data_IF_264285773651
#
_entry.id   IF_264285773651
#
_cell.length_a   1.000
_cell.length_b   1.000
_cell.length_c   1.000
_cell.angle_alpha   90.00
_cell.angle_beta   90.00
_cell.angle_gamma   90.00
#
_symmetry.space_group_name_H-M   'P 1'
#
loop_
_entity.id
_entity.type
_entity.pdbx_description
1 polymer ?
#
# COMPACT_ATOMS: atom_id res chain seq x y z
N UNK A 1 3.54 -6.87 -40.32
CA UNK A 1 3.85 -8.00 -39.35
C UNK A 1 3.85 -7.98 -38.38
N UNK A 2 2.74 -7.96 -37.22
CA UNK A 2 3.15 -7.61 -35.72
C UNK A 2 4.34 -8.61 -35.24
N UNK A 3 5.65 -8.08 -34.68
CA UNK A 3 6.18 -8.93 -34.08
C UNK A 3 5.73 -9.32 -32.50
N UNK A 4 4.67 -10.65 -32.78
CA UNK A 4 4.33 -10.97 -31.67
C UNK A 4 6.09 -11.65 -31.17
N UNK A 5 6.17 -11.15 -29.56
CA UNK A 5 6.99 -11.13 -28.80
C UNK A 5 6.42 -12.09 -27.85
N UNK A 6 6.54 -13.52 -28.47
CA UNK A 6 6.47 -15.20 -27.44
C UNK A 6 7.49 -14.53 -26.76
N UNK A 7 7.44 -14.40 -25.51
CA UNK A 7 8.56 -15.02 -24.47
C UNK A 7 8.59 -16.26 -24.25
N UNK A 8 9.19 -17.28 -25.01
CA UNK A 8 9.65 -18.66 -25.12
C UNK A 8 10.12 -18.93 -23.46
N UNK A 9 9.03 -18.93 -22.46
CA UNK A 9 9.52 -19.89 -21.08
C UNK A 9 9.59 -21.32 -21.71
N UNK A 10 11.18 -21.15 -21.90
CA UNK A 10 12.08 -22.15 -22.00
C UNK A 10 11.80 -22.85 -20.32
N UNK A 11 11.60 -23.86 -20.26
CA UNK A 11 11.48 -25.01 -19.02
C UNK A 11 13.15 -24.86 -17.84
N UNK A 12 14.04 -24.23 -18.91
CA UNK A 12 15.24 -23.54 -18.21
C UNK A 12 15.73 -22.10 -18.10
N UNK A 13 14.68 -21.26 -17.95
CA UNK A 13 15.30 -19.86 -17.28
C UNK A 13 15.65 -19.61 -16.07
N UNK A 14 16.96 -19.64 -15.67
CA UNK A 14 17.68 -19.24 -14.74
C UNK A 14 16.58 -18.92 -13.77
N UNK A 15 16.45 -18.78 -11.99
CA UNK A 15 16.02 -18.21 -11.59
C UNK A 15 15.62 -16.72 -11.50
N UNK A 16 17.12 -16.52 -11.82
CA UNK A 16 17.56 -15.02 -12.03
C UNK A 16 16.78 -14.44 -13.47
N UNK A 17 17.01 -14.47 -13.96
CA UNK A 17 15.76 -14.27 -15.22
C UNK A 17 14.75 -14.15 -15.36
N UNK A 18 13.91 -15.08 -14.15
CA UNK A 18 12.50 -15.18 -13.63
C UNK A 18 12.24 -13.69 -12.77
N UNK A 19 13.42 -13.88 -11.99
CA UNK A 19 13.14 -12.39 -10.93
C UNK A 19 13.20 -11.05 -11.62
N UNK A 20 14.70 -11.27 -12.83
CA UNK A 20 14.40 -9.66 -13.82
C UNK A 20 13.21 -9.79 -14.33
N UNK A 21 12.29 -10.58 -14.52
CA UNK A 21 11.38 -10.55 -15.79
C UNK A 21 10.32 -9.72 -14.78
N UNK A 22 10.20 -10.49 -13.55
CA UNK A 22 9.05 -10.13 -12.82
C UNK A 22 9.08 -8.54 -12.11
N UNK A 23 10.79 -8.01 -12.04
CA UNK A 23 10.93 -6.96 -11.85
C UNK A 23 10.36 -5.80 -12.68
N UNK A 24 11.05 -5.98 -13.79
CA UNK A 24 10.41 -5.19 -15.32
C UNK A 24 8.73 -5.38 -15.28
N UNK A 25 8.22 -6.26 -14.73
CA UNK A 25 6.61 -6.69 -15.08
C UNK A 25 6.18 -5.40 -14.10
N UNK A 26 6.66 -5.24 -12.25
CA UNK A 26 6.40 -4.64 -11.83
C UNK A 26 6.07 -3.56 -11.87
N UNK A 27 7.70 -2.92 -12.30
CA UNK A 27 7.96 -0.93 -12.88
C UNK A 27 6.89 -1.00 -13.43
N UNK A 28 6.60 -1.54 -14.90
CA UNK A 28 5.45 -1.02 -15.58
C UNK A 28 4.17 -1.43 -15.24
N UNK A 29 3.41 -2.77 -14.67
CA UNK A 29 1.63 -2.73 -14.05
C UNK A 29 1.00 -1.60 -13.60
N UNK A 30 2.11 -1.02 -12.85
CA UNK A 30 1.49 0.31 -11.98
C UNK A 30 0.91 1.16 -13.43
N UNK A 31 1.19 1.33 -14.41
CA UNK A 31 1.02 2.35 -15.56
C UNK A 31 -0.60 2.03 -16.50
N UNK A 32 -1.37 2.54 -16.69
CA UNK A 32 -2.37 2.51 -17.61
C UNK A 32 -2.42 1.93 -18.68
N UNK A 33 -1.33 2.65 -19.35
CA UNK A 33 -1.39 2.12 -20.99
C UNK A 33 -0.67 1.27 -21.05
N UNK A 34 0.46 0.55 -20.03
CA UNK A 34 1.23 -0.62 -20.41
C UNK A 34 0.24 -1.93 -19.28
N UNK A 35 -0.75 -2.12 -18.35
CA UNK A 35 -1.33 -2.39 -17.49
C UNK A 35 -1.94 -3.72 -18.21
N UNK A 36 -2.77 -3.56 -19.62
CA UNK A 36 -2.72 -4.93 -20.49
C UNK A 36 -1.71 -5.70 -21.02
N UNK A 37 -0.52 -5.48 -21.21
CA UNK A 37 0.40 -6.04 -21.95
C UNK A 37 1.28 -6.78 -20.54
N UNK A 38 1.12 -6.05 -19.35
CA UNK A 38 2.09 -6.19 -18.49
C UNK A 38 1.17 -7.32 -17.48
N UNK A 39 -0.24 -7.32 -17.70
CA UNK A 39 -1.25 -8.31 -16.78
C UNK A 39 -0.72 -9.45 -17.53
N UNK A 40 -1.00 -9.68 -18.78
CA UNK A 40 -0.54 -10.28 -19.74
C UNK A 40 0.80 -11.60 -19.70
N UNK A 41 1.60 -10.92 -19.42
CA UNK A 41 2.94 -11.48 -18.91
C UNK A 41 3.01 -12.38 -17.35
N UNK A 42 2.39 -11.25 -16.47
CA UNK A 42 1.98 -11.77 -15.60
C UNK A 42 1.22 -13.12 -15.35
N UNK A 43 0.30 -12.98 -15.99
CA UNK A 43 -0.48 -14.47 -15.98
C UNK A 43 0.76 -15.67 -16.47
N UNK A 44 1.22 -15.17 -18.25
CA UNK A 44 2.31 -16.21 -18.18
C UNK A 44 3.23 -16.58 -17.40
N UNK A 45 3.31 -16.29 -16.27
CA UNK A 45 4.49 -16.67 -15.03
C UNK A 45 3.77 -17.67 -14.42
N UNK A 46 2.36 -16.98 -14.09
CA UNK A 46 1.44 -18.51 -13.44
C UNK A 46 1.45 -19.66 -14.01
N UNK A 47 1.49 -19.48 -15.34
CA UNK A 47 1.09 -20.56 -16.28
C UNK A 47 2.41 -21.76 -16.69
N UNK A 48 3.15 -20.93 -16.84
CA UNK A 48 4.46 -21.31 -16.62
C UNK A 48 5.19 -21.99 -15.42
N UNK A 49 4.29 -21.97 -14.39
CA UNK A 49 4.73 -22.23 -13.01
C UNK A 49 6.30 -21.84 -12.34
N UNK A 50 6.45 -20.41 -12.95
CA UNK A 50 7.52 -19.61 -13.02
C UNK A 50 7.55 -18.97 -11.51
N UNK A 51 6.13 -19.45 -10.65
CA UNK A 51 5.89 -18.31 -9.37
C UNK A 51 5.67 -19.41 -8.30
N UNK A 52 7.28 -19.36 -7.33
CA UNK A 52 7.47 -20.58 -6.33
C UNK A 52 7.93 -19.81 -5.22
N UNK A 53 8.61 -20.75 -4.25
CA UNK A 53 8.97 -20.22 -3.08
C UNK A 53 9.87 -19.10 -2.73
N UNK A 54 11.19 -19.15 -4.03
CA UNK A 54 11.78 -18.25 -4.03
C UNK A 54 11.55 -17.00 -4.96
N UNK A 55 10.74 -16.92 -5.77
CA UNK A 55 10.16 -16.09 -6.48
C UNK A 55 8.60 -15.12 -6.51
N UNK A 56 7.81 -15.69 -5.05
CA UNK A 56 6.79 -15.55 -5.07
C UNK A 56 6.64 -14.06 -4.14
N UNK A 57 7.82 -13.25 -3.96
CA UNK A 57 8.17 -12.13 -3.00
C UNK A 57 8.18 -11.35 -4.21
N UNK A 58 9.16 -11.63 -5.20
CA UNK A 58 8.66 -10.55 -6.67
C UNK A 58 7.65 -10.84 -7.40
N UNK A 59 6.41 -11.67 -7.31
CA UNK A 59 5.35 -11.98 -8.06
C UNK A 59 4.28 -11.20 -7.25
N UNK A 60 4.63 -11.09 -5.62
CA UNK A 60 3.30 -10.35 -5.00
C UNK A 60 3.91 -8.48 -5.15
N UNK A 61 5.11 -8.47 -5.28
CA UNK A 61 5.38 -7.07 -5.35
C UNK A 61 4.77 -6.80 -7.16
N UNK A 62 4.07 -7.42 -7.61
CA UNK A 62 3.42 -7.22 -9.34
C UNK A 62 2.30 -7.04 -9.11
N UNK A 63 1.71 -7.40 -8.40
CA UNK A 63 -0.02 -7.76 -7.57
C UNK A 63 0.42 -6.39 -6.87
N UNK A 64 1.16 -5.93 -5.91
CA UNK A 64 0.99 -4.75 -5.21
C UNK A 64 1.12 -3.73 -6.40
N UNK A 65 2.02 -3.48 -6.71
CA UNK A 65 2.45 -2.75 -8.04
C UNK A 65 1.16 -2.35 -9.12
N UNK A 66 0.82 -3.54 -9.35
CA UNK A 66 -0.99 -3.48 -10.11
C UNK A 66 -1.84 -2.72 -8.95
N UNK A 67 -2.54 -2.92 -8.23
CA UNK A 67 -3.10 -2.57 -6.86
C UNK A 67 -2.38 -0.98 -6.14
N UNK A 68 -1.30 -0.46 -6.73
CA UNK A 68 -1.41 1.27 -6.58
C UNK A 68 -2.62 1.90 -6.25
N UNK A 69 -3.49 2.26 -7.44
CA UNK A 69 -4.60 2.41 -7.42
C UNK A 69 -5.64 2.04 -7.80
N UNK A 70 -6.25 0.82 -6.74
CA UNK A 70 -7.59 0.07 -6.42
C UNK A 70 -9.09 0.54 -7.19
N UNK A 71 -9.59 1.82 -7.36
CA UNK A 71 -9.87 2.63 -8.34
C UNK A 71 -9.81 2.32 -9.78
N UNK A 72 -8.98 2.00 -10.39
CA UNK A 72 -8.87 1.62 -11.73
C UNK A 72 -9.53 -0.05 -12.08
N UNK A 73 -8.98 -0.69 -11.12
CA UNK A 73 -9.32 -1.99 -11.40
C UNK A 73 -10.55 -2.57 -11.84
N UNK A 74 -11.47 -1.32 -11.63
CA UNK A 74 -13.07 -1.53 -12.17
C UNK A 74 -13.09 -0.63 -13.60
N UNK A 75 -12.28 -0.29 -14.01
CA UNK A 75 -12.41 0.67 -15.65
C UNK A 75 -13.17 -0.52 -16.43
N UNK A 76 -13.75 -0.16 -16.96
CA UNK A 76 -14.14 -0.84 -18.45
C UNK A 76 -12.87 -1.88 -19.40
N UNK A 77 -11.62 -0.29 -19.84
CA UNK A 77 -10.91 -0.60 -20.43
C UNK A 77 -9.72 -2.51 -19.94
N UNK A 78 -9.49 -1.99 -18.53
CA UNK A 78 -8.82 -2.64 -17.78
C UNK A 78 -9.38 -3.86 -16.94
N UNK A 79 -10.72 -3.99 -16.61
CA UNK A 79 -11.41 -4.55 -15.87
C UNK A 79 -11.53 -6.24 -16.15
N UNK A 80 -11.47 -6.87 -17.38
CA UNK A 80 -11.07 -8.00 -17.79
C UNK A 80 -9.58 -8.70 -17.45
N UNK A 81 -8.95 -7.26 -17.55
CA UNK A 81 -7.67 -7.79 -17.01
C UNK A 81 -6.82 -8.09 -16.17
N UNK A 82 -7.53 -7.14 -15.14
CA UNK A 82 -7.29 -7.14 -13.57
C UNK A 82 -8.16 -8.86 -13.28
N UNK A 83 -9.26 -8.97 -13.63
CA UNK A 83 -10.05 -10.14 -13.11
C UNK A 83 -9.45 -11.47 -13.39
N UNK A 84 -9.02 -11.33 -14.72
CA UNK A 84 -7.66 -12.63 -15.01
C UNK A 84 -6.63 -12.78 -14.52
N UNK A 85 -5.83 -11.59 -14.08
CA UNK A 85 -4.66 -11.69 -13.43
C UNK A 85 -4.68 -12.20 -12.27
N UNK A 86 -5.66 -11.12 -10.86
CA UNK A 86 -6.25 -11.82 -9.90
C UNK A 86 -6.99 -12.96 -9.68
N UNK A 87 -7.91 -13.14 -10.55
CA UNK A 87 -8.23 -15.09 -10.33
C UNK A 87 -7.14 -15.87 -10.40
N UNK A 88 -6.51 -15.87 -11.58
CA UNK A 88 -5.50 -17.25 -11.75
C UNK A 88 -4.09 -16.90 -10.53
N UNK A 89 -4.18 -15.37 -10.13
CA UNK A 89 -3.01 -15.63 -8.44
C UNK A 89 -3.53 -16.50 -7.43
N UNK A 90 -4.86 -16.33 -7.25
CA UNK A 90 -5.71 -17.35 -6.27
C UNK A 90 -4.91 -18.89 -5.95
N UNK A 91 -4.54 -19.09 -7.34
CA UNK A 91 -3.58 -20.49 -7.52
C UNK A 91 -2.56 -20.72 -6.73
N UNK A 92 -1.57 -19.37 -6.56
CA UNK A 92 -0.44 -19.34 -5.70
C UNK A 92 -0.68 -18.90 -4.39
N UNK A 93 -1.36 -18.62 -3.89
CA UNK A 93 -1.92 -18.12 -2.77
C UNK A 93 -1.00 -18.76 -1.10
N UNK A 94 -0.93 -20.28 -1.56
CA UNK A 94 -0.55 -20.99 -0.63
C UNK A 94 1.03 -20.54 -0.35
N UNK A 95 1.38 -20.34 -1.28
CA UNK A 95 2.99 -19.53 -0.80
C UNK A 95 3.15 -18.15 -0.45
N UNK A 96 1.91 -17.62 -0.39
CA UNK A 96 2.06 -16.26 0.07
C UNK A 96 2.28 -16.74 1.91
N UNK A 97 2.78 -15.66 2.52
CA UNK A 97 2.98 -14.86 3.80
C UNK A 97 1.49 -14.44 4.55
N UNK A 98 1.46 -14.54 5.97
CA UNK A 98 -0.19 -14.53 6.24
C UNK A 98 -0.38 -12.76 6.20
N UNK A 99 0.20 -11.71 6.20
CA UNK A 99 0.24 -11.17 5.38
C UNK A 99 -0.26 -10.11 4.39
N UNK A 100 0.62 -11.27 3.52
CA UNK A 100 0.22 -10.91 1.89
C UNK A 100 -0.99 -11.38 2.06
N UNK A 101 -1.80 -12.62 2.05
CA UNK A 101 -2.98 -13.41 2.27
C UNK A 101 -3.92 -12.46 2.34
N UNK A 102 -3.52 -11.93 3.60
CA UNK A 102 -4.84 -10.57 4.13
C UNK A 102 -4.86 -9.70 3.16
N UNK A 103 -3.43 -8.73 2.45
CA UNK A 103 -3.53 -8.19 1.34
C UNK A 103 -4.14 -8.37 0.04
N UNK A 104 -3.60 -9.50 -0.24
CA UNK A 104 -4.73 -10.66 -1.67
C UNK A 104 -5.82 -10.45 -1.66
N UNK A 105 -6.30 -10.83 -0.40
CA UNK A 105 -7.70 -11.12 -0.16
C UNK A 105 -8.75 -9.58 -0.62
N UNK A 106 -8.03 -8.91 -0.24
CA UNK A 106 -8.81 -7.39 -0.06
C UNK A 106 -8.73 -7.13 -1.40
N UNK A 107 -7.36 -7.35 -1.91
CA UNK A 107 -7.56 -7.03 -3.53
C UNK A 107 -8.53 -7.88 -4.64
N UNK A 108 -8.89 -8.78 -4.23
CA UNK A 108 -9.91 -10.03 -5.13
C UNK A 108 -11.07 -9.40 -4.88
N UNK A 109 -11.33 -8.43 -3.65
CA UNK A 109 -12.89 -8.12 -3.75
C UNK A 109 -12.89 -7.25 -4.29
N UNK A 110 -12.09 -5.97 -4.87
CA UNK A 110 -11.71 -5.42 -5.86
C UNK A 110 -11.44 -5.78 -6.95
N UNK A 111 -10.59 -6.23 -7.47
CA UNK A 111 -10.06 -7.26 -8.82
C UNK A 111 -11.14 -8.10 -9.19
N UNK A 112 -11.94 -8.90 -8.86
CA UNK A 112 -12.44 -10.17 -8.64
C UNK A 112 -14.31 -9.89 -8.35
N UNK A 113 -14.34 -9.95 -7.11
CA UNK A 113 -16.01 -9.82 -6.66
C UNK A 113 -16.91 -8.83 -7.04
N UNK A 114 -15.91 -7.44 -6.89
CA UNK A 114 -16.46 -5.93 -7.52
C UNK A 114 -16.50 -6.12 -8.81
N UNK A 115 -15.92 -6.49 -9.91
CA UNK A 115 -15.41 -6.90 -11.38
C UNK A 115 -16.75 -8.01 -11.87
N UNK A 116 -17.20 -9.17 -10.98
CA UNK A 116 -18.32 -10.04 -11.28
C UNK A 116 -19.57 -9.38 -11.26
N UNK A 117 -19.73 -8.24 -10.43
CA UNK A 117 -20.71 -7.37 -10.23
C UNK A 117 -21.54 -6.75 -11.46
N UNK A 118 -19.71 -6.70 -12.58
CA UNK A 118 -20.62 -5.78 -13.77
C UNK A 118 -21.05 -6.80 -15.14
N UNK A 119 -21.26 -7.87 -14.47
CA UNK A 119 -22.53 -8.90 -15.64
C UNK A 119 -23.13 -9.00 -16.01
N UNK A 120 -23.95 -9.42 -16.71
CA UNK A 120 -24.72 -9.42 -17.53
C UNK A 120 -26.08 -10.81 -17.14
N UNK A 121 -24.55 -11.88 -16.59
CA UNK A 121 -25.02 -13.19 -16.45
C UNK A 121 -25.47 -13.19 -14.99
N UNK A 122 -26.81 -14.02 -14.26
CA UNK A 122 -27.67 -13.60 -12.97
C UNK A 122 -27.29 -14.81 -12.49
N UNK A 123 -26.15 -15.76 -12.54
CA UNK A 123 -25.41 -16.86 -11.87
C UNK A 123 -24.26 -16.02 -11.51
N UNK A 124 -23.15 -15.53 -12.25
CA UNK A 124 -22.02 -14.35 -11.30
C UNK A 124 -22.21 -13.46 -10.95
N UNK A 125 -23.39 -13.28 -10.97
CA UNK A 125 -24.09 -11.71 -10.13
C UNK A 125 -24.31 -12.56 -8.98
N UNK A 126 -25.40 -13.22 -8.96
CA UNK A 126 -25.18 -13.89 -7.33
C UNK A 126 -24.22 -14.76 -6.52
N UNK A 127 -23.05 -15.37 -7.52
CA UNK A 127 -22.35 -15.83 -7.12
C UNK A 127 -21.41 -14.57 -6.17
N UNK A 128 -21.55 -13.46 -6.87
CA UNK A 128 -20.59 -12.79 -6.19
C UNK A 128 -21.07 -12.02 -5.12
N UNK A 129 -22.35 -11.50 -5.48
CA UNK A 129 -23.07 -11.66 -3.71
C UNK A 129 -23.03 -12.31 -2.98
N UNK A 130 -23.09 -13.45 -3.39
CA UNK A 130 -23.18 -14.70 -2.19
C UNK A 130 -21.75 -14.53 -1.34
N UNK A 131 -20.53 -14.40 -2.27
CA UNK A 131 -19.07 -14.04 -1.70
C UNK A 131 -19.18 -12.64 -0.61
N UNK A 132 -19.64 -11.98 -1.39
CA UNK A 132 -20.24 -10.43 -0.55
C UNK A 132 -20.73 -10.92 1.18
N UNK A 133 -21.99 -11.28 1.05
CA UNK A 133 -22.46 -11.86 2.04
C UNK A 133 -21.73 -12.61 3.29
N UNK A 134 -20.72 -13.60 2.58
CA UNK A 134 -20.18 -14.54 3.35
C UNK A 134 -19.05 -13.72 4.03
N UNK A 135 -18.31 -12.60 3.29
CA UNK A 135 -17.22 -11.82 3.28
C UNK A 135 -17.66 -10.74 4.73
N UNK A 136 -18.87 -9.83 4.70
CA UNK A 136 -19.57 -9.27 5.80
C UNK A 136 -19.55 -10.37 6.95
N UNK A 137 -20.67 -11.43 6.55
CA UNK A 137 -20.77 -12.31 7.52
C UNK A 137 -19.33 -12.98 8.38
N UNK A 138 -18.46 -12.47 7.96
CA UNK A 138 -16.64 -13.02 8.81
C UNK A 138 -16.64 -12.09 9.22
N UNK A 139 -16.87 -10.76 9.13
CA UNK A 139 -16.15 -9.68 9.57
C UNK A 139 -16.47 -9.32 10.59
N UNK A 140 -15.92 -8.89 12.22
CA UNK A 140 -15.68 -8.91 13.39
C UNK A 140 -16.86 -7.97 13.44
N UNK A 141 -17.57 -7.84 14.82
CA UNK A 141 -18.37 -7.03 15.48
C UNK A 141 -17.85 -5.55 15.49
N UNK A 142 -17.96 -4.68 14.83
CA UNK A 142 -17.74 -3.17 14.84
C UNK A 142 -17.93 -2.91 16.83
N UNK A 143 -16.57 -2.59 17.29
CA UNK A 143 -16.75 -2.13 18.62
C UNK A 143 -17.07 -0.64 18.49
N UNK A 144 -17.58 -0.16 20.02
CA UNK A 144 -17.52 1.21 19.84
C UNK A 144 -16.32 2.54 19.91
N UNK A 145 -14.74 1.55 19.98
CA UNK A 145 -13.59 2.32 19.60
C UNK A 145 -13.43 2.45 17.87
N UNK A 146 -13.67 1.26 17.32
CA UNK A 146 -13.96 1.16 16.39
C UNK A 146 -14.70 2.35 15.35
N UNK A 147 -15.73 2.92 15.59
CA UNK A 147 -16.93 3.91 16.13
C UNK A 147 -15.86 5.30 16.07
N UNK A 148 -15.18 5.45 16.74
CA UNK A 148 -14.76 6.71 17.53
C UNK A 148 -13.72 6.87 16.87
N UNK A 149 -12.59 5.60 16.65
CA UNK A 149 -11.24 6.20 15.20
C UNK A 149 -12.07 6.62 14.16
N UNK A 150 -13.14 5.64 13.39
CA UNK A 150 -13.61 5.98 12.09
C UNK A 150 -13.92 7.83 12.25
N UNK A 151 -14.74 7.83 13.11
CA UNK A 151 -15.21 9.56 13.12
C UNK A 151 -14.16 10.49 13.70
N UNK A 152 -13.29 10.11 14.49
CA UNK A 152 -11.83 10.99 14.34
C UNK A 152 -11.54 11.11 13.22
N UNK A 153 -11.18 10.04 12.42
CA UNK A 153 -10.61 10.24 11.10
C UNK A 153 -11.44 11.23 9.92
N UNK A 154 -12.38 11.16 10.10
CA UNK A 154 -13.63 11.89 9.16
C UNK A 154 -13.82 13.23 9.61
N UNK A 155 -13.73 13.28 10.81
CA UNK A 155 -13.05 14.90 11.31
C UNK A 155 -12.08 15.51 11.18
N UNK A 156 -10.66 14.61 10.78
CA UNK A 156 -9.92 15.00 10.36
C UNK A 156 -9.93 15.64 8.88
N UNK A 157 -10.29 14.27 8.10
CA UNK A 157 -10.20 14.79 6.62
C UNK A 157 -10.95 15.88 6.12
N UNK A 158 -12.06 16.20 6.95
CA UNK A 158 -12.68 17.23 6.74
C UNK A 158 -12.14 18.80 7.13
N UNK A 159 -11.32 18.41 7.87
CA UNK A 159 -10.40 19.95 8.47
C UNK A 159 -9.46 19.94 7.17
N UNK A 160 -9.00 19.11 6.40
CA UNK A 160 -7.73 19.26 6.00
C UNK A 160 -8.25 19.77 3.99
N UNK A 161 -9.88 19.55 4.06
CA UNK A 161 -10.63 19.98 2.75
C UNK A 161 -10.88 21.57 2.55
N UNK A 162 -10.92 21.89 3.68
CA UNK A 162 -10.97 23.73 4.19
C UNK A 162 -9.98 24.16 4.10
N UNK A 163 -8.77 23.66 4.32
CA UNK A 163 -7.32 24.30 4.16
C UNK A 163 -6.80 24.74 2.85
N UNK A 164 -7.45 23.63 2.41
CA UNK A 164 -6.65 23.91 0.17
C UNK A 164 -7.28 24.60 -0.13
N UNK A 165 -8.60 25.77 0.10
CA UNK A 165 -9.74 26.36 -0.55
C UNK A 165 -9.24 27.57 -0.37
N UNK A 166 -7.93 28.20 0.66
CA UNK A 166 -8.13 29.72 0.68
C UNK A 166 -6.23 29.86 -0.03
N UNK A 167 -5.90 29.40 -0.34
CA UNK A 167 -4.43 30.07 -1.32
C UNK A 167 -4.52 30.21 -3.06
N UNK A 168 -5.92 30.84 -3.32
CA UNK A 168 -5.60 31.82 -4.55
C UNK A 168 -5.63 33.20 -4.16
N UNK A 169 -4.49 34.16 -4.01
CA UNK A 169 -5.04 34.97 -4.64
C UNK A 169 -3.95 36.02 -3.94
N UNK A 170 -3.16 36.40 -5.04
CA UNK A 170 -2.40 37.61 -5.47
C UNK A 170 -0.88 38.15 -4.27
N UNK A 171 0.08 38.06 -4.59
CA UNK A 171 1.28 39.38 -5.17
C UNK A 171 2.46 39.13 -5.16
N UNK A 172 3.42 39.59 -6.44
CA UNK A 172 4.81 39.95 -6.29
C UNK A 172 4.41 41.40 -6.81
N UNK A 173 5.64 42.08 -6.10
CA UNK A 173 6.29 42.01 -6.94
C UNK A 173 8.10 42.35 -5.72
N UNK A 174 8.85 42.48 -6.54
CA UNK A 174 9.99 42.95 -6.58
C UNK A 174 11.00 43.45 -5.46
N UNK A 175 12.15 43.46 -5.18
CA UNK A 175 13.57 44.10 -5.52
C UNK A 175 14.09 45.02 -4.56
N UNK A 176 15.58 44.85 -4.19
CA UNK A 176 16.64 45.60 -4.04
C UNK A 176 16.67 46.02 -2.68
N UNK A 177 18.09 45.65 -2.56
CA UNK A 177 19.16 46.74 -2.55
C UNK A 177 19.80 46.86 -0.78
N UNK A 178 21.08 46.52 -0.41
CA UNK A 178 22.25 47.27 -0.30
C UNK A 178 21.73 47.87 0.91
N UNK A 179 23.60 47.16 1.59
CA UNK A 179 24.77 48.31 2.09
C UNK A 179 24.83 48.09 4.07
N UNK A 180 25.94 47.70 4.22
CA UNK A 180 26.74 47.90 4.87
C UNK A 180 26.65 48.89 6.22
N UNK A 181 27.92 48.06 7.58
CA UNK A 181 28.82 48.12 7.99
C UNK A 181 28.32 49.04 9.25
N UNK A 182 29.00 48.34 10.63
CA UNK A 182 30.01 49.21 11.02
C UNK A 182 29.99 48.07 12.71
N UNK A 183 31.14 48.04 12.86
CA UNK A 183 31.85 48.37 13.91
C UNK A 183 31.70 48.66 15.39
N UNK A 184 32.17 47.84 16.46
CA UNK A 184 31.90 47.76 17.95
C UNK A 184 32.94 46.86 18.64
N UNK A 185 34.25 47.04 18.81
CA UNK A 185 35.06 45.88 20.00
C UNK A 185 34.26 46.36 21.11
N UNK A 186 34.38 45.35 21.78
CA UNK A 186 34.94 45.04 22.87
C UNK A 186 35.61 44.06 24.03
N UNK A 187 36.39 43.98 24.48
CA UNK A 187 37.16 43.53 24.62
C UNK A 187 36.85 43.19 26.51
N UNK A 188 36.75 41.85 27.23
CA UNK A 188 37.46 41.61 28.28
C UNK A 188 37.55 40.21 28.51
N UNK A 189 39.08 39.77 29.17
CA UNK A 189 39.15 38.52 30.13
C UNK A 189 38.66 37.43 29.63
N UNK A 190 39.69 36.05 29.53
CA UNK A 190 40.11 35.02 29.40
C UNK A 190 39.87 34.49 30.75
N UNK A 191 39.21 33.35 30.73
CA UNK A 191 38.88 32.06 31.93
C UNK A 191 39.17 30.73 30.95
N UNK A 192 39.69 29.39 31.56
CA UNK A 192 40.41 28.71 30.54
C UNK A 192 39.03 27.36 30.55
N UNK A 193 38.25 27.49 29.71
CA UNK A 193 37.22 26.41 30.16
C UNK A 193 37.79 25.15 29.34
N UNK A 194 37.76 23.94 29.92
CA UNK A 194 37.95 22.56 29.19
C UNK A 194 37.50 22.26 28.66
N UNK A 195 38.55 21.68 27.39
CA UNK A 195 38.08 21.09 26.04
C UNK A 195 37.17 19.82 25.89
N UNK A 196 35.97 20.48 26.01
CA UNK A 196 34.69 19.17 25.95
C UNK A 196 35.09 18.54 24.52
N UNK A 197 35.95 17.75 24.54
CA UNK A 197 36.23 16.80 22.89
C UNK A 197 34.94 16.51 22.48
N UNK A 198 33.52 17.20 22.18
CA UNK A 198 32.71 16.69 21.61
C UNK A 198 32.10 17.32 20.53
N UNK A 199 32.81 17.45 19.04
CA UNK A 199 32.68 18.50 18.28
C UNK A 199 31.32 17.95 17.30
N UNK A 200 30.36 16.80 17.84
CA UNK A 200 29.34 16.42 17.40
C UNK A 200 28.17 16.45 18.10
N UNK A 201 28.19 16.73 19.22
CA UNK A 201 27.12 16.84 20.69
C UNK A 201 26.64 15.45 20.85
N UNK A 202 27.51 14.44 20.62
CA UNK A 202 26.88 12.91 21.19
C UNK A 202 27.43 12.48 22.26
N UNK A 203 27.57 13.52 23.17
CA UNK A 203 27.55 12.77 24.19
C UNK A 203 27.01 12.96 25.36
N UNK A 204 25.91 13.75 24.74
CA UNK A 204 24.41 13.67 25.54
C UNK A 204 23.39 12.96 25.00
N UNK A 205 23.71 12.24 24.50
CA UNK A 205 22.95 11.04 23.74
C UNK A 205 23.26 9.75 24.32
N UNK A 206 24.56 9.56 25.08
CA UNK A 206 25.36 8.48 25.36
C UNK A 206 25.05 8.44 27.40
N UNK A 207 25.02 9.79 27.24
CA UNK A 207 24.96 9.67 28.81
C UNK A 207 23.05 9.50 29.04
N UNK A 208 21.99 8.95 28.13
CA UNK A 208 21.13 8.39 28.27
C UNK A 208 21.07 6.98 28.15
N UNK A 209 22.07 6.40 28.86
CA UNK A 209 22.31 5.46 29.08
C UNK A 209 20.95 4.72 29.91
N UNK A 210 20.70 3.68 28.76
CA UNK A 210 19.46 3.23 30.77
C UNK A 210 20.28 2.47 31.94
N UNK A 211 19.85 2.56 32.71
CA UNK A 211 20.61 1.75 33.62
C UNK A 211 19.84 -0.02 33.79
N UNK A 212 20.99 -0.22 33.81
CA UNK A 212 20.51 -2.21 33.36
C UNK A 212 19.06 -2.20 33.57
N UNK A 213 18.66 -1.94 32.89
CA UNK A 213 17.06 -2.70 33.09
C UNK A 213 17.69 -4.12 32.55
N UNK A 214 17.11 -5.08 33.49
CA UNK A 214 17.34 -6.90 33.56
C UNK A 214 16.70 -7.41 32.17
N UNK A 215 17.65 -7.90 31.45
CA UNK A 215 16.88 -8.73 30.12
C UNK A 215 15.31 -8.75 29.68
N UNK A 216 14.84 -8.86 30.73
CA UNK A 216 13.94 -9.68 31.12
C UNK A 216 12.77 -8.64 30.83
N UNK A 217 13.07 -7.43 31.42
CA UNK A 217 12.16 -6.27 31.47
C UNK A 217 12.31 -5.73 29.61
N UNK A 218 13.46 -5.45 29.17
CA UNK A 218 13.48 -5.30 27.71
C UNK A 218 12.96 -5.92 26.70
N UNK A 219 13.02 -7.25 26.95
CA UNK A 219 12.01 -8.29 25.99
C UNK A 219 10.60 -7.93 26.42
N UNK A 220 9.89 -8.34 27.66
CA UNK A 220 8.58 -7.39 27.65
C UNK A 220 8.52 -6.26 27.10
N UNK A 221 9.42 -5.49 26.36
CA UNK A 221 8.80 -3.97 26.16
C UNK A 221 8.98 -4.27 24.96
N UNK A 222 10.05 -5.26 24.33
CA UNK A 222 9.72 -5.66 22.72
C UNK A 222 8.44 -6.44 22.57
N UNK A 223 8.60 -7.33 23.05
CA UNK A 223 7.30 -8.30 23.08
C UNK A 223 5.47 -7.29 22.79
N UNK A 224 5.78 -6.47 24.16
CA UNK A 224 4.29 -5.25 24.49
C UNK A 224 5.13 -4.30 22.90
N UNK A 225 5.29 -3.90 22.82
CA UNK A 225 5.69 -3.12 20.92
C UNK A 225 5.38 -4.24 19.67
N UNK A 226 5.35 -4.98 19.93
CA UNK A 226 5.49 -6.15 18.54
C UNK A 226 3.51 -6.19 18.78
N UNK A 227 3.44 -6.76 20.03
CA UNK A 227 2.11 -6.72 20.09
C UNK A 227 0.63 -5.40 19.57
N UNK A 228 1.40 -4.09 19.87
CA UNK A 228 0.62 -3.22 19.63
C UNK A 228 1.19 -2.91 17.64
N UNK A 229 1.90 -2.96 17.23
CA UNK A 229 1.98 -3.15 15.70
C UNK A 229 1.33 -4.45 15.00
N UNK A 230 1.22 -5.47 15.66
CA UNK A 230 0.22 -6.32 14.81
C UNK A 230 -0.95 -6.24 15.29
N UNK A 231 -1.38 -5.30 16.55
CA UNK A 231 -2.89 -5.14 16.53
C UNK A 231 -3.33 -3.88 15.59
N UNK A 232 -2.69 -2.57 15.51
CA UNK A 232 -2.62 -1.76 14.62
C UNK A 232 -3.18 -2.22 13.34
N UNK A 233 -1.77 -3.26 12.76
CA UNK A 233 -1.54 -3.96 11.56
C UNK A 233 -3.33 -4.42 11.02
N UNK A 234 -3.58 -4.91 12.31
CA UNK A 234 -5.04 -5.96 11.90
C UNK A 234 -5.82 -4.67 11.86
N UNK A 235 -5.92 -3.51 12.71
CA UNK A 235 -7.01 -2.54 12.41
C UNK A 235 -7.30 -2.40 10.96
N UNK A 236 -6.13 -2.03 10.12
CA UNK A 236 -5.56 -1.64 8.91
C UNK A 236 -6.28 -2.08 7.95
N UNK A 237 -6.01 -3.36 7.92
CA UNK A 237 -6.35 -4.59 7.25
C UNK A 237 -8.04 -4.79 7.34
N UNK A 238 -8.44 -4.82 8.47
CA UNK A 238 -10.07 -4.46 8.53
C UNK A 238 -10.64 -3.35 7.93
N UNK A 239 -10.20 -2.62 8.26
CA UNK A 239 -10.50 -1.46 7.98
C UNK A 239 -10.62 -0.97 6.25
N UNK A 240 -9.59 -1.30 5.55
CA UNK A 240 -9.08 -1.59 4.37
C UNK A 240 -10.71 -2.53 3.54
N UNK A 241 -10.65 -3.92 4.16
CA UNK A 241 -11.41 -5.19 3.87
C UNK A 241 -12.76 -4.63 4.01
N UNK A 242 -13.17 -3.65 5.00
CA UNK A 242 -14.68 -2.59 5.09
C UNK A 242 -15.01 -2.10 3.77
N UNK A 243 -14.02 -1.21 3.94
CA UNK A 243 -14.27 -0.21 2.13
C UNK A 243 -13.94 -0.96 1.15
N UNK A 244 -13.32 -1.93 1.31
CA UNK A 244 -13.56 -2.77 -0.27
C UNK A 244 -14.98 -3.89 -0.03
N UNK A 245 -15.75 -4.09 0.91
CA UNK A 245 -16.92 -4.74 0.67
C UNK A 245 -17.96 -2.90 0.52
N UNK A 246 -18.10 -2.00 0.98
CA UNK A 246 -18.57 -0.70 0.64
C UNK A 246 -18.35 -0.67 -1.30
N UNK A 247 -17.42 -0.44 -1.62
CA UNK A 247 -17.41 -0.47 -3.19
C UNK A 247 -18.16 -1.50 -3.64
N UNK A 248 -17.66 -2.42 -3.36
CA UNK A 248 -19.20 -3.74 -3.61
C UNK A 248 -20.02 -3.25 -3.52
N UNK A 249 -20.32 -3.32 -2.88
CA UNK A 249 -22.31 -2.77 -2.20
C UNK A 249 -22.67 -1.48 -2.79
N UNK A 250 -21.88 -1.03 -2.96
CA UNK A 250 -22.15 0.52 -4.01
C UNK A 250 -22.30 0.21 -5.51
N UNK A 251 -21.14 -0.37 -5.84
CA UNK A 251 -21.45 -1.66 -7.80
C UNK A 251 -22.43 -1.83 -7.23
N UNK A 252 -23.36 -2.94 -6.37
CA UNK A 252 -24.21 -3.65 -6.69
C UNK A 252 -25.78 -2.78 -6.40
N UNK A 253 -25.46 -2.03 -6.05
CA UNK A 253 -26.66 -1.36 -5.40
C UNK A 253 -27.06 -0.05 -6.89
N UNK A 254 -26.00 0.02 -7.55
CA UNK A 254 -25.86 0.81 -8.91
C UNK A 254 -26.53 0.26 -9.79
N UNK A 255 -26.09 -0.90 -9.68
CA UNK A 255 -26.80 -1.68 -11.03
C UNK A 255 -28.52 -1.96 -10.78
N UNK A 256 -29.00 -1.87 -9.33
CA UNK A 256 -30.52 -2.29 -9.47
C UNK A 256 -31.01 -1.23 -9.34
N UNK A 257 -31.04 0.44 -9.21
CA UNK A 257 -31.16 1.36 -9.94
C UNK A 257 -31.18 1.83 -11.03
N UNK A 258 -30.78 1.08 -11.89
CA UNK A 258 -31.90 1.24 -13.67
C UNK A 258 -33.07 0.30 -13.69
N UNK A 259 -34.08 1.53 -14.08
CA UNK A 259 -35.15 1.02 -14.40
C UNK A 259 -35.52 0.23 -15.43
#
# INVERSE_FOLDING_TARGET
PEKRLRFRTTVDASETQVIEAMQKIASHIGNASKFSKASKLALQLIEAGSVKPGTIGHFFAILEAAMSSPGVCNEPSVRADYHKLFDAAQGVTELLNQEQKNRFNIWVLHAVVANDLFTDDSFVFSKAVGKIKDAISALPVATVDDDNDEAAALAAASKTDVATDNEAGHGVPAAASDSVVDDGAHAVALEPEEESSDPFGLDGLLEHRPKKTSGRAREKAVAALNRKTVEEEAKRVLKSQREALLKCLEIAARRYRIP
#
